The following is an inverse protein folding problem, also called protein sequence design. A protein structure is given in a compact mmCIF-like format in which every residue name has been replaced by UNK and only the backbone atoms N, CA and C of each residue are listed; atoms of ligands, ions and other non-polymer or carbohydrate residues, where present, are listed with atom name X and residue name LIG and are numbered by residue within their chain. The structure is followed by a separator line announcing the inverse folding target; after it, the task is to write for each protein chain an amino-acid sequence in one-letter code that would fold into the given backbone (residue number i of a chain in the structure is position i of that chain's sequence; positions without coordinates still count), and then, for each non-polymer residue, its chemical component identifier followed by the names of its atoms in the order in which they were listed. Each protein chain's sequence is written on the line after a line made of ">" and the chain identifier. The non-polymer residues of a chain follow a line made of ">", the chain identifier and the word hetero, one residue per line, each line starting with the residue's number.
data_IF_825187965121
#
_entry.id   IF_825187965121
#
_cell.length_a   1.000
_cell.length_b   1.000
_cell.length_c   1.000
_cell.angle_alpha   90.00
_cell.angle_beta   90.00
_cell.angle_gamma   90.00
#
_symmetry.space_group_name_H-M   'P 1'
#
loop_
_entity.id
_entity.type
_entity.pdbx_description
1 polymer ?
#
# COMPACT_ATOMS: atom_id res chain seq x y z
N UNK A 1 -1.55 12.19 -19.93
CA UNK A 1 -1.29 11.19 -19.44
C UNK A 1 -1.58 10.64 -17.65
N UNK A 2 -2.11 9.52 -17.04
CA UNK A 2 -2.30 9.26 -15.66
C UNK A 2 -1.26 8.78 -15.13
N UNK A 3 -0.99 9.31 -14.10
CA UNK A 3 0.19 8.40 -13.27
C UNK A 3 -0.12 8.49 -11.90
N UNK A 4 1.03 7.38 -11.79
CA UNK A 4 1.43 6.75 -10.31
C UNK A 4 2.63 7.34 -9.24
N UNK A 5 2.11 8.09 -8.90
CA UNK A 5 3.42 8.66 -8.03
C UNK A 5 4.14 7.96 -7.24
N UNK A 6 5.29 7.44 -7.21
CA UNK A 6 5.70 6.86 -6.25
C UNK A 6 7.10 7.12 -5.95
N UNK A 7 7.20 6.30 -4.05
CA UNK A 7 8.63 7.03 -3.41
C UNK A 7 9.34 5.68 -2.97
N UNK A 8 10.63 5.54 -2.94
CA UNK A 8 11.42 4.43 -2.50
C UNK A 8 11.57 4.77 -0.94
N UNK A 9 11.12 4.07 0.24
CA UNK A 9 11.48 4.46 1.47
C UNK A 9 11.79 3.07 2.50
N UNK A 10 13.31 3.69 2.94
CA UNK A 10 13.74 2.34 4.15
C UNK A 10 13.12 2.77 5.30
N UNK A 11 12.74 1.51 5.89
CA UNK A 11 11.88 0.92 7.67
C UNK A 11 13.15 0.45 7.88
N UNK A 12 12.74 0.40 9.42
CA UNK A 12 13.02 -0.61 10.18
C UNK A 12 12.95 -2.28 9.48
N UNK A 13 11.93 -2.27 8.91
CA UNK A 13 11.50 -3.79 8.17
C UNK A 13 12.00 -4.03 7.07
N UNK A 14 12.91 -2.84 6.06
CA UNK A 14 13.15 -3.46 5.03
C UNK A 14 13.01 -1.79 4.25
N UNK A 15 13.67 -2.07 2.80
CA UNK A 15 12.91 -1.32 1.55
C UNK A 15 11.73 -1.58 1.07
N UNK A 16 10.72 -0.37 1.31
CA UNK A 16 9.14 -0.28 1.25
C UNK A 16 8.96 0.48 -0.55
N UNK A 17 8.54 0.53 -1.39
CA UNK A 17 7.84 1.89 -2.35
C UNK A 17 6.63 1.51 -1.77
N UNK A 18 6.18 3.17 -2.22
CA UNK A 18 5.21 3.47 -1.89
C UNK A 18 4.26 4.33 -3.44
N UNK A 19 3.13 4.15 -3.16
CA UNK A 19 2.66 4.37 -4.84
C UNK A 19 1.46 5.24 -4.41
N UNK A 20 0.95 6.61 -5.53
CA UNK A 20 -0.31 7.19 -5.11
C UNK A 20 -1.14 7.52 -5.84
N UNK A 21 -2.15 6.94 -6.11
CA UNK A 21 -3.07 7.97 -7.60
C UNK A 21 -4.19 8.53 -6.91
N UNK A 22 -4.08 9.76 -7.54
CA UNK A 22 -5.90 10.58 -7.50
C UNK A 22 -5.90 10.41 -5.83
N UNK A 23 -4.77 10.92 -5.28
CA UNK A 23 -4.74 11.23 -4.10
C UNK A 23 -4.85 10.31 -3.18
N UNK A 24 -5.12 9.51 -3.60
CA UNK A 24 -5.12 7.73 -2.69
C UNK A 24 -3.72 6.44 -2.79
N UNK A 25 -3.40 5.89 -2.09
CA UNK A 25 -2.26 5.09 -1.30
C UNK A 25 -3.06 4.27 -2.64
N UNK A 26 -1.99 3.54 -3.02
CA UNK A 26 -2.89 2.48 -4.18
C UNK A 26 -1.24 1.54 -4.19
N UNK A 27 -0.49 1.48 -3.86
CA UNK A 27 1.22 0.70 -3.49
C UNK A 27 1.53 0.76 -2.09
N UNK A 28 1.73 0.21 -1.40
CA UNK A 28 2.83 -0.42 -0.51
C UNK A 28 3.11 -1.71 -0.02
N UNK A 29 3.84 -1.87 -0.74
CA UNK A 29 5.08 -3.57 -0.81
C UNK A 29 6.55 -3.42 -0.65
N UNK A 30 7.00 -4.50 -0.65
CA UNK A 30 8.40 -4.97 -0.14
C UNK A 30 9.04 -4.07 -1.71
N UNK A 31 9.94 -3.51 -2.00
CA UNK A 31 10.81 -3.13 -3.11
C UNK A 31 11.45 -4.37 -3.89
N UNK A 32 11.92 -5.36 -2.81
CA UNK A 32 12.31 -6.52 -3.01
C UNK A 32 11.75 -8.11 -3.06
N UNK A 33 10.95 -7.60 -3.88
CA UNK A 33 9.57 -8.80 -4.56
C UNK A 33 9.86 -9.57 -5.47
N UNK A 34 10.02 -11.03 -5.66
CA UNK A 34 10.81 -11.67 -6.78
C UNK A 34 9.56 -11.61 -8.39
N UNK A 35 8.30 -11.14 -7.73
CA UNK A 35 7.09 -11.17 -8.51
C UNK A 35 6.96 -9.50 -8.77
N UNK A 36 7.75 -8.82 -8.44
CA UNK A 36 7.23 -7.27 -8.41
C UNK A 36 6.66 -6.89 -10.08
N UNK A 37 7.65 -7.01 -10.88
CA UNK A 37 7.00 -6.80 -11.86
C UNK A 37 5.65 -7.08 -12.81
N UNK A 38 5.15 -8.09 -12.35
CA UNK A 38 3.85 -8.48 -12.53
C UNK A 38 2.53 -7.58 -11.80
N UNK A 39 3.23 -7.09 -10.55
CA UNK A 39 2.50 -6.08 -9.71
C UNK A 39 2.25 -4.95 -10.26
N UNK A 40 3.02 -4.62 -10.54
CA UNK A 40 3.46 -3.30 -11.21
C UNK A 40 2.80 -2.95 -13.10
N UNK A 41 2.83 -3.65 -13.52
CA UNK A 41 2.24 -4.19 -14.91
C UNK A 41 1.02 -4.31 -14.62
N UNK A 42 -0.01 -4.74 -13.89
CA UNK A 42 -1.38 -4.66 -13.00
C UNK A 42 -1.65 -3.53 -12.69
N UNK A 43 -0.96 -2.80 -11.90
CA UNK A 43 -1.51 -1.72 -11.41
C UNK A 43 -1.63 -0.88 -12.41
N UNK A 44 -0.45 -0.48 -13.43
CA UNK A 44 -0.46 0.47 -14.24
C UNK A 44 -1.45 0.15 -15.72
N UNK A 45 -1.64 -0.92 -15.61
CA UNK A 45 -2.51 -1.58 -16.96
C UNK A 45 -4.21 -0.95 -16.49
N UNK A 46 -4.42 -1.49 -14.96
CA UNK A 46 -5.92 -1.13 -14.43
C UNK A 46 -6.23 0.43 -14.36
N UNK A 47 -5.13 1.31 -14.00
CA UNK A 47 -5.36 2.52 -13.80
C UNK A 47 -4.66 3.16 -14.90
N UNK A 48 -4.31 2.63 -16.17
CA UNK A 48 -4.33 2.98 -17.59
C UNK A 48 -2.77 4.15 -17.20
N UNK A 49 -1.85 4.26 -15.94
CA UNK A 49 -0.87 4.98 -15.47
C UNK A 49 0.14 4.54 -15.45
N UNK A 50 1.47 5.67 -15.39
CA UNK A 50 3.13 5.21 -15.48
C UNK A 50 2.84 5.38 -14.11
N UNK A 51 4.29 5.01 -13.98
CA UNK A 51 4.96 5.34 -12.67
C UNK A 51 5.61 6.50 -12.97
N UNK A 52 5.67 7.12 -12.16
CA UNK A 52 6.80 8.62 -11.62
C UNK A 52 7.47 8.71 -10.19
N UNK A 53 8.68 9.06 -10.16
CA UNK A 53 9.42 9.30 -9.46
C UNK A 53 9.08 10.50 -8.98
N UNK A 54 7.72 10.44 -7.78
CA UNK A 54 7.53 11.86 -7.86
C UNK A 54 6.47 11.63 -6.05
N UNK A 55 6.82 12.73 -5.33
CA UNK A 55 6.24 13.05 -3.68
C UNK A 55 5.42 13.66 -3.84
N UNK A 56 4.31 13.41 -2.81
CA UNK A 56 2.96 14.00 -2.62
C UNK A 56 2.51 14.04 -1.28
N UNK A 57 1.21 14.40 -0.82
CA UNK A 57 1.21 14.86 0.36
C UNK A 57 0.51 13.11 0.93
N UNK A 58 -0.12 12.49 0.26
CA UNK A 58 -0.37 11.21 0.90
C UNK A 58 0.71 10.09 1.25
N UNK A 59 1.82 10.34 -0.32
CA UNK A 59 3.32 9.74 0.24
C UNK A 59 3.88 10.10 1.37
N UNK A 60 3.68 11.34 1.86
CA UNK A 60 4.47 12.11 2.75
C UNK A 60 4.30 11.63 4.19
N UNK A 61 2.15 11.57 4.34
CA UNK A 61 1.93 11.34 5.54
C UNK A 61 1.76 9.84 5.39
N UNK A 62 2.27 8.88 4.36
CA UNK A 62 2.39 7.55 4.68
C UNK A 62 3.65 6.96 4.78
N UNK A 63 4.66 7.71 5.27
CA UNK A 63 6.10 7.13 5.89
C UNK A 63 5.73 7.94 6.78
N UNK A 64 4.93 8.83 7.34
CA UNK A 64 5.31 9.53 8.63
C UNK A 64 4.09 8.60 10.04
N UNK A 65 3.51 8.27 9.11
CA UNK A 65 2.44 6.95 10.06
C UNK A 65 3.07 5.24 9.75
N UNK A 66 3.44 5.80 9.12
CA UNK A 66 4.57 3.84 9.38
C UNK A 66 5.29 4.00 10.55
N UNK A 67 6.48 5.37 10.07
CA UNK A 67 6.84 6.14 11.28
C UNK A 67 6.46 5.55 12.79
N UNK A 68 5.39 6.25 12.99
CA UNK A 68 4.53 6.60 14.15
C UNK A 68 4.33 4.95 14.85
N UNK A 69 3.63 3.85 13.82
CA UNK A 69 3.25 3.08 13.76
C UNK A 69 4.43 1.60 14.01
N UNK A 70 5.87 2.03 13.49
CA UNK A 70 6.97 0.69 13.86
C UNK A 70 7.57 1.47 15.15
N UNK A 71 7.41 2.83 15.70
CA UNK A 71 7.70 3.40 17.20
C UNK A 71 6.59 3.14 18.04
N UNK A 72 5.47 2.03 17.75
CA UNK A 72 4.24 2.10 18.21
C UNK A 72 3.60 2.94 19.07
N UNK A 73 3.50 4.21 18.63
CA UNK A 73 2.76 5.51 18.34
C UNK A 73 1.48 5.89 18.45
N UNK A 74 1.16 4.81 17.07
CA UNK A 74 0.08 4.91 16.25
C UNK A 74 -0.47 2.99 15.86
N UNK A 75 -1.75 2.96 16.27
CA UNK A 75 -2.26 1.52 16.10
C UNK A 75 -3.19 1.88 15.00
N UNK A 76 -3.72 3.00 14.21
CA UNK A 76 -4.99 3.14 13.73
C UNK A 76 -4.28 3.88 12.06
N UNK A 77 -4.16 3.36 11.19
CA UNK A 77 -3.82 4.15 9.88
C UNK A 77 -5.12 5.16 9.72
N UNK A 78 -4.99 6.68 9.20
CA UNK A 78 -5.66 7.33 8.50
C UNK A 78 -4.99 7.55 6.85
N UNK A 79 -5.18 6.89 6.09
CA UNK A 79 -4.69 7.03 4.89
C UNK A 79 -5.68 6.80 3.85
N UNK A 80 -5.72 7.18 3.15
CA UNK A 80 -6.73 6.95 1.69
C UNK A 80 -6.10 5.87 1.25
N UNK A 81 -7.24 4.53 0.98
CA UNK A 81 -6.81 3.34 0.21
C UNK A 81 -7.40 3.15 -1.03
N UNK A 82 -6.66 2.89 -2.44
CA UNK A 82 -7.11 2.40 -3.67
C UNK A 82 -7.08 1.40 -3.83
N UNK A 83 -8.03 0.16 -3.67
CA UNK A 83 -7.76 -1.21 -3.71
C UNK A 83 -8.07 -1.48 -5.45
N UNK A 84 -6.91 -1.45 -5.86
CA UNK A 84 -6.56 -2.11 -7.26
C UNK A 84 -6.56 -3.64 -7.66
N UNK A 85 -7.34 -4.65 -8.15
CA UNK A 85 -7.80 -5.87 -7.79
C UNK A 85 -9.14 -6.39 -8.71
N UNK A 86 -9.22 -8.03 -8.58
CA UNK A 86 -10.36 -8.37 -8.91
C UNK A 86 -11.47 -8.31 -7.67
N UNK A 87 -12.66 -8.14 -7.93
CA UNK A 87 -13.65 -8.33 -6.97
C UNK A 87 -13.40 -9.42 -5.65
N UNK A 88 -13.22 -10.35 -5.77
CA UNK A 88 -12.62 -11.29 -4.63
C UNK A 88 -11.43 -10.46 -4.09
N UNK A 89 -10.31 -10.18 -4.33
CA UNK A 89 -9.21 -9.21 -3.90
C UNK A 89 -10.17 -8.07 -3.18
N UNK A 90 -10.35 -7.31 -3.58
CA UNK A 90 -11.09 -6.24 -3.10
C UNK A 90 -12.02 -6.51 -1.49
N UNK A 91 -13.11 -7.33 -1.73
CA UNK A 91 -13.78 -8.39 -0.89
C UNK A 91 -12.77 -8.84 0.96
N UNK A 92 -11.77 -9.44 0.08
CA UNK A 92 -11.06 -9.96 1.32
C UNK A 92 -10.12 -8.89 1.59
N UNK A 93 -9.55 -7.65 1.26
CA UNK A 93 -9.03 -6.47 1.53
C UNK A 93 -9.90 -5.63 2.22
N UNK A 94 -11.07 -5.30 1.97
CA UNK A 94 -12.30 -4.47 2.96
C UNK A 94 -12.76 -5.53 3.91
N UNK A 95 -12.62 -7.10 3.83
CA UNK A 95 -12.26 -7.52 5.46
C UNK A 95 -11.31 -7.61 6.20
N UNK A 96 -9.89 -7.48 5.96
CA UNK A 96 -9.13 -7.21 6.78
C UNK A 96 -8.51 -6.01 7.08
N UNK A 97 -9.19 -4.96 6.61
CA UNK A 97 -9.39 -3.58 7.22
C UNK A 97 -9.75 -3.65 8.59
N UNK A 98 -11.29 -4.46 8.37
CA UNK A 98 -11.99 -4.65 9.66
C UNK A 98 -11.31 -5.30 10.97
N UNK A 99 -10.26 -5.94 10.83
CA UNK A 99 -9.31 -6.81 11.73
C UNK A 99 -8.54 -5.69 12.64
N UNK A 100 -9.02 -5.70 14.03
CA UNK A 100 -8.45 -4.67 15.29
C UNK A 100 -6.80 -4.68 14.79
N UNK A 101 -6.01 -3.84 15.84
CA UNK A 101 -4.82 -4.49 15.80
C UNK A 101 -4.68 -5.09 16.97
N UNK A 102 -4.50 -6.33 16.39
CA UNK A 102 -4.35 -7.44 18.10
C UNK A 102 -3.73 -8.76 17.23
N UNK A 103 -3.45 -9.40 17.77
CA UNK A 103 -2.76 -11.37 17.78
C UNK A 103 -4.03 -11.79 16.86
N UNK A 104 -4.27 -11.96 15.52
CA UNK A 104 -5.22 -12.26 15.22
C UNK A 104 -4.27 -13.56 14.71
N UNK A 105 -4.96 -14.91 15.34
CA UNK A 105 -4.26 -16.04 14.90
C UNK A 105 -5.43 -16.75 13.40
N UNK A 106 -5.00 -16.58 12.42
CA UNK A 106 -5.50 -16.96 10.92
C UNK A 106 -6.23 -18.80 11.70
N UNK A 107 -7.57 -18.60 11.79
CA UNK A 107 -7.82 -19.94 11.85
C UNK A 107 -9.18 -20.01 10.39
N UNK A 108 -8.98 -21.16 9.97
CA UNK A 108 -9.31 -21.28 8.49
C UNK A 108 -9.98 -20.44 8.58
N UNK A 109 -10.01 -19.91 6.86
CA UNK A 109 -11.15 -19.44 6.26
C UNK A 109 -11.23 -19.86 5.14
N UNK A 110 -11.84 -21.51 4.75
CA UNK A 110 -12.20 -22.61 3.76
C UNK A 110 -13.85 -22.79 3.76
#
# INVERSE_FOLDING_TARGET
>A
MNQINIQHYKTKIGKLILGSFDDKLCILDFEYRKMRKTVDSRIKKNLKAEFVEQDDKVLKETRKQLDEYFDRYRKKFDIPLLMVGTDFQKSVWNALIEVPYETVEFKEFF
#
